data_IF_650596231636
#
_entry.id   IF_650596231636
#
_cell.length_a   1.000
_cell.length_b   1.000
_cell.length_c   1.000
_cell.angle_alpha   90.00
_cell.angle_beta   90.00
_cell.angle_gamma   90.00
#
_symmetry.space_group_name_H-M   'P 1'
#
loop_
_entity.id
_entity.type
_entity.pdbx_description
1 polymer ?
#
# COMPACT_ATOMS: atom_id res chain seq x y z
N UNK A 1 3.12 73.88 -29.44
CA UNK A 1 2.76 73.37 -28.23
C UNK A 1 3.49 71.78 -28.44
N UNK A 2 4.99 71.19 -28.00
CA UNK A 2 5.24 69.45 -28.26
C UNK A 2 4.74 68.89 -27.29
N UNK A 3 3.50 67.96 -27.72
CA UNK A 3 3.55 66.80 -26.60
C UNK A 3 3.88 65.48 -26.97
N UNK A 4 5.08 64.78 -26.61
CA UNK A 4 5.73 63.71 -26.22
C UNK A 4 4.53 62.58 -26.10
N UNK A 5 5.24 61.81 -26.83
CA UNK A 5 4.40 60.35 -26.19
C UNK A 5 5.21 59.51 -26.74
N UNK A 6 5.72 58.42 -25.79
CA UNK A 6 7.13 57.86 -25.47
C UNK A 6 6.59 56.55 -25.81
N UNK A 7 7.59 56.13 -26.69
CA UNK A 7 7.87 54.97 -27.19
C UNK A 7 8.15 53.72 -25.78
N UNK A 8 7.34 53.20 -25.38
CA UNK A 8 8.09 52.06 -24.53
C UNK A 8 8.76 50.63 -24.96
N UNK A 9 9.78 50.43 -24.90
CA UNK A 9 10.41 49.36 -25.13
C UNK A 9 10.35 48.21 -24.52
N UNK A 10 9.45 47.01 -24.79
CA UNK A 10 9.68 46.08 -23.50
C UNK A 10 10.37 45.32 -24.00
N UNK A 11 11.33 45.37 -23.21
CA UNK A 11 12.61 44.51 -22.87
C UNK A 11 12.27 43.35 -22.34
N UNK A 12 12.00 41.85 -23.24
CA UNK A 12 11.83 40.78 -23.22
C UNK A 12 13.32 40.35 -22.12
N UNK A 13 13.27 40.08 -20.97
CA UNK A 13 14.05 39.82 -20.20
C UNK A 13 13.85 38.00 -19.66
N UNK A 14 14.22 37.17 -21.06
CA UNK A 14 14.43 35.74 -20.84
C UNK A 14 15.52 35.91 -19.69
N UNK A 15 15.03 35.36 -18.45
CA UNK A 15 15.69 34.49 -17.62
C UNK A 15 15.79 33.22 -17.70
N UNK A 16 16.69 32.74 -18.39
CA UNK A 16 17.06 31.46 -18.44
C UNK A 16 17.02 30.35 -16.59
N UNK A 17 15.98 30.35 -16.52
CA UNK A 17 15.88 29.67 -14.97
C UNK A 17 16.63 28.54 -15.59
N UNK A 18 18.04 27.43 -15.68
CA UNK A 18 18.72 26.90 -15.32
C UNK A 18 17.86 25.73 -14.27
N UNK A 19 17.01 24.94 -14.89
CA UNK A 19 16.38 24.07 -13.77
C UNK A 19 17.57 22.98 -13.50
N UNK A 20 18.50 23.01 -12.79
CA UNK A 20 19.50 21.92 -12.36
C UNK A 20 18.59 20.94 -12.02
N UNK A 21 18.51 19.63 -12.60
CA UNK A 21 18.03 18.39 -11.49
C UNK A 21 18.36 18.25 -10.58
N UNK A 22 17.97 19.00 -9.52
CA UNK A 22 18.70 18.69 -7.85
C UNK A 22 18.55 16.93 -8.24
N UNK A 23 19.91 16.37 -8.04
CA UNK A 23 20.17 15.05 -8.05
C UNK A 23 19.58 14.56 -6.48
N UNK A 24 18.05 14.46 -6.38
CA UNK A 24 17.92 14.08 -5.03
C UNK A 24 18.68 12.65 -4.52
N UNK A 25 20.22 12.60 -4.34
CA UNK A 25 20.37 11.92 -3.25
C UNK A 25 19.37 11.38 -2.15
N UNK A 26 18.25 10.54 -2.19
CA UNK A 26 17.64 9.91 -1.33
C UNK A 26 18.54 8.99 -0.90
N UNK A 27 19.62 9.14 0.05
CA UNK A 27 19.76 8.97 1.12
C UNK A 27 18.80 8.21 1.69
N UNK A 28 17.89 6.85 1.68
CA UNK A 28 17.26 6.09 2.65
C UNK A 28 18.15 5.99 4.09
N UNK A 29 17.84 6.88 4.83
CA UNK A 29 18.58 6.88 5.65
C UNK A 29 18.57 5.27 6.93
N UNK A 30 19.43 4.79 6.84
CA UNK A 30 19.05 3.27 6.89
C UNK A 30 18.26 3.03 8.19
N UNK A 31 17.17 2.45 8.42
CA UNK A 31 17.08 1.88 9.83
C UNK A 31 17.60 1.31 9.99
N UNK A 32 17.39 1.23 11.57
CA UNK A 32 17.91 -0.05 12.81
C UNK A 32 16.99 -0.53 13.43
N UNK A 33 17.30 -1.87 13.77
CA UNK A 33 16.16 -2.62 14.38
C UNK A 33 16.30 -2.09 16.14
N UNK A 34 14.67 -1.68 16.44
CA UNK A 34 14.48 -1.57 17.66
C UNK A 34 14.20 -2.75 18.33
N UNK A 35 13.27 -3.83 17.69
CA UNK A 35 12.43 -4.55 18.54
C UNK A 35 12.90 -5.86 17.52
N UNK A 36 13.12 -7.42 17.94
CA UNK A 36 13.54 -8.20 17.43
C UNK A 36 13.26 -9.63 18.04
N UNK A 37 12.00 -10.40 17.93
CA UNK A 37 11.62 -11.89 18.61
C UNK A 37 12.58 -12.87 17.88
N UNK A 38 12.77 -12.64 16.91
CA UNK A 38 13.53 -13.39 15.76
C UNK A 38 15.08 -12.59 15.41
N UNK A 39 16.17 -12.44 15.98
CA UNK A 39 17.27 -11.87 15.15
C UNK A 39 17.62 -12.13 13.96
N UNK A 40 17.49 -12.76 13.33
CA UNK A 40 18.11 -14.31 11.79
C UNK A 40 16.31 -13.38 11.11
N UNK A 41 15.05 -13.64 11.44
CA UNK A 41 14.12 -13.15 10.49
C UNK A 41 14.56 -12.11 10.44
N UNK A 42 14.30 -11.31 11.37
CA UNK A 42 14.77 -9.55 11.24
C UNK A 42 16.03 -9.12 10.49
N UNK A 43 17.10 -9.78 10.37
CA UNK A 43 18.41 -9.78 9.82
C UNK A 43 17.71 -9.68 8.05
N UNK A 44 16.89 -11.52 7.85
CA UNK A 44 16.66 -11.22 6.41
C UNK A 44 15.67 -10.24 5.95
N UNK A 45 14.90 -9.78 6.67
CA UNK A 45 13.82 -8.69 6.18
C UNK A 45 15.04 -7.41 6.27
N UNK A 46 16.01 -7.17 7.21
CA UNK A 46 16.78 -5.76 7.02
C UNK A 46 17.33 -5.67 6.09
N UNK A 47 17.97 -7.19 5.21
CA UNK A 47 18.75 -7.26 4.60
C UNK A 47 17.77 -6.67 2.86
N UNK A 48 16.45 -7.52 2.97
CA UNK A 48 15.68 -7.40 1.94
C UNK A 48 15.36 -5.72 1.38
N UNK A 49 15.45 -4.60 2.70
CA UNK A 49 15.61 -3.45 2.63
C UNK A 49 16.60 -2.65 2.10
N UNK A 50 17.50 -2.88 2.21
CA UNK A 50 18.81 -2.48 2.10
C UNK A 50 19.65 -2.94 0.86
N UNK A 51 19.01 -3.65 0.22
CA UNK A 51 19.52 -4.26 -1.26
C UNK A 51 18.61 -3.85 -2.07
N UNK A 52 17.86 -3.25 -1.72
CA UNK A 52 16.99 -2.78 -2.91
C UNK A 52 17.00 -1.07 -3.86
N UNK A 53 18.33 -0.97 -4.04
CA UNK A 53 18.60 0.34 -5.08
C UNK A 53 17.62 0.73 -5.57
N UNK A 54 16.72 0.31 -6.28
CA UNK A 54 16.36 0.86 -7.75
C UNK A 54 14.61 0.98 -6.91
N UNK A 55 13.99 0.52 -5.82
CA UNK A 55 12.74 1.01 -4.76
C UNK A 55 12.71 1.29 -3.58
N UNK A 56 12.47 2.70 -3.60
CA UNK A 56 12.85 3.80 -1.99
C UNK A 56 11.25 3.21 -1.26
N UNK A 57 11.49 2.98 -0.11
CA UNK A 57 10.80 2.56 1.08
C UNK A 57 9.66 4.09 1.31
N UNK A 58 9.60 4.61 0.18
CA UNK A 58 8.64 6.15 0.68
C UNK A 58 7.56 5.92 -1.14
N UNK A 59 8.35 5.12 -1.83
CA UNK A 59 7.35 5.02 -2.77
C UNK A 59 6.36 3.64 -2.52
N UNK A 60 4.93 4.20 -2.89
CA UNK A 60 3.81 3.47 -2.52
C UNK A 60 3.86 1.98 -3.27
N UNK A 61 3.79 2.37 -4.52
CA UNK A 61 3.52 1.36 -5.95
C UNK A 61 4.80 0.87 -5.46
N UNK A 62 6.28 1.02 -5.28
CA UNK A 62 7.24 0.62 -5.61
C UNK A 62 6.83 -0.59 -3.55
N UNK A 63 7.02 -0.01 -2.73
CA UNK A 63 6.95 -0.80 -1.59
C UNK A 63 5.77 -1.93 -1.76
N UNK A 64 4.55 -1.84 -2.29
CA UNK A 64 3.33 -2.80 -1.92
C UNK A 64 3.65 -3.80 -3.39
N UNK A 65 4.31 -3.62 -4.58
CA UNK A 65 3.90 -4.16 -6.03
C UNK A 65 5.40 -4.33 -6.01
N UNK A 66 6.43 -3.72 -6.25
CA UNK A 66 7.76 -4.26 -6.47
C UNK A 66 8.92 -4.89 -5.76
N UNK A 67 8.41 -4.53 -4.22
CA UNK A 67 9.18 -4.96 -3.38
C UNK A 67 9.72 -6.05 -3.16
N UNK A 68 10.85 -6.95 -3.03
CA UNK A 68 11.50 -8.06 -2.60
C UNK A 68 11.25 -9.36 -4.19
N UNK A 69 11.23 -9.01 -5.02
CA UNK A 69 11.30 -9.56 -6.22
C UNK A 69 13.10 -10.09 -7.06
N UNK A 70 13.66 -9.50 -6.51
CA UNK A 70 15.06 -9.82 -7.05
C UNK A 70 16.23 -10.17 -6.26
N UNK A 71 16.70 -11.19 -6.32
CA UNK A 71 17.59 -11.68 -5.80
C UNK A 71 17.41 -13.04 -4.80
N UNK A 72 18.13 -13.78 -4.09
CA UNK A 72 18.20 -14.77 -3.22
C UNK A 72 18.06 -14.51 -1.94
N UNK A 73 16.32 -14.40 -1.77
CA UNK A 73 15.90 -13.65 -0.41
C UNK A 73 15.49 -15.25 -0.05
N UNK A 74 15.45 -15.68 1.25
CA UNK A 74 14.39 -16.82 1.71
C UNK A 74 12.50 -16.03 2.05
N UNK A 75 12.95 -15.31 2.04
CA UNK A 75 11.40 -14.23 1.55
C UNK A 75 10.70 -14.33 0.42
N UNK A 76 9.68 -15.28 0.09
CA UNK A 76 8.93 -15.15 -1.11
C UNK A 76 7.55 -13.84 -0.86
N UNK A 77 7.87 -12.78 -1.85
CA UNK A 77 6.19 -12.32 -1.67
C UNK A 77 5.00 -13.06 -2.20
N UNK A 78 4.27 -12.42 -1.94
CA UNK A 78 3.45 -13.07 -1.80
C UNK A 78 2.12 -12.25 -2.82
N UNK A 79 1.81 -12.55 -4.27
CA UNK A 79 0.84 -11.44 -4.88
C UNK A 79 -0.05 -11.31 -4.18
N UNK A 80 -0.69 -9.99 -4.46
CA UNK A 80 -2.09 -9.24 -4.88
C UNK A 80 -2.99 -9.68 -6.32
N UNK A 81 -3.90 -10.09 -6.05
CA UNK A 81 -4.75 -10.57 -7.15
C UNK A 81 -6.20 -9.33 -7.30
N UNK A 82 -6.48 -9.30 -8.41
CA UNK A 82 -8.13 -8.57 -7.70
C UNK A 82 -9.18 -9.36 -7.84
N UNK A 83 -9.83 -8.93 -6.92
CA UNK A 83 -11.19 -9.92 -6.44
C UNK A 83 -12.26 -9.11 -6.90
N UNK A 84 -11.83 -7.61 -6.86
CA UNK A 84 -13.40 -7.15 -7.64
C UNK A 84 -13.24 -5.36 -7.60
N UNK A 85 -13.82 -5.01 -8.35
CA UNK A 85 -13.86 -3.27 -8.83
C UNK A 85 -15.24 -2.64 -8.35
N UNK A 86 -15.29 -1.61 -7.91
CA UNK A 86 -16.88 -1.23 -8.23
C UNK A 86 -16.88 -0.25 -8.94
N UNK A 87 -18.46 0.21 -9.72
CA UNK A 87 -18.90 0.90 -10.87
C UNK A 87 -18.40 2.19 -11.22
N UNK A 88 -17.43 2.73 -10.69
CA UNK A 88 -17.08 3.97 -10.47
C UNK A 88 -15.30 3.52 -10.68
N UNK A 89 -14.78 2.43 -10.76
CA UNK A 89 -12.86 2.10 -10.67
C UNK A 89 -12.62 2.67 -8.91
N UNK A 90 -13.54 3.61 -8.02
CA UNK A 90 -13.24 3.69 -6.42
C UNK A 90 -12.80 2.77 -5.55
N UNK A 91 -13.53 1.72 -5.94
CA UNK A 91 -13.06 0.60 -4.54
C UNK A 91 -12.38 -0.56 -5.63
N UNK A 92 -11.08 -0.82 -4.85
CA UNK A 92 -10.89 -2.08 -5.60
C UNK A 92 -10.40 -2.54 -4.04
N UNK A 93 -10.92 -4.22 -4.89
CA UNK A 93 -10.64 -5.20 -3.69
C UNK A 93 -9.71 -6.37 -4.39
N UNK A 94 -8.47 -6.34 -3.37
CA UNK A 94 -7.01 -7.52 -3.56
C UNK A 94 -6.59 -8.70 -3.39
N UNK A 95 -6.90 -9.83 -3.41
CA UNK A 95 -6.52 -10.44 -2.42
C UNK A 95 -4.97 -10.95 -2.68
N UNK A 96 -4.37 -11.20 -1.34
CA UNK A 96 -3.17 -12.49 -1.13
C UNK A 96 -3.68 -13.72 -0.71
N UNK A 97 -3.64 -14.70 -1.70
CA UNK A 97 -3.98 -16.41 -1.20
C UNK A 97 -2.68 -16.75 -0.80
N UNK A 98 -2.67 -17.14 0.38
CA UNK A 98 -1.38 -18.25 0.90
C UNK A 98 -2.65 -19.50 0.84
N UNK A 99 -1.84 -20.65 -0.28
CA UNK A 99 -2.40 -22.07 -0.67
C UNK A 99 -2.30 -22.62 0.75
N UNK A 100 -3.30 -23.40 0.39
CA UNK A 100 -3.53 -23.94 2.29
C UNK A 100 -4.23 -23.30 3.23
N UNK A 101 -4.12 -22.26 3.63
CA UNK A 101 -4.23 -21.28 5.07
C UNK A 101 -6.23 -21.57 4.93
N UNK A 102 -6.72 -20.82 6.42
CA UNK A 102 -7.87 -20.94 6.45
C UNK A 102 -7.84 -19.81 6.51
N UNK A 103 -7.12 -18.42 6.41
CA UNK A 103 -7.46 -17.03 5.79
C UNK A 103 -6.46 -16.68 4.78
N UNK A 104 -7.62 -15.15 4.31
CA UNK A 104 -6.86 -14.84 3.17
C UNK A 104 -6.12 -13.36 3.82
N UNK A 105 -5.69 -12.43 2.99
CA UNK A 105 -5.21 -11.35 3.50
C UNK A 105 -5.97 -10.15 2.27
N UNK A 106 -6.78 -9.41 2.73
CA UNK A 106 -7.74 -8.45 1.89
C UNK A 106 -7.13 -7.04 1.48
N UNK A 107 -7.10 -6.62 0.38
CA UNK A 107 -6.62 -5.47 0.59
C UNK A 107 -7.77 -4.04 0.12
N UNK A 108 -8.12 -3.19 0.70
CA UNK A 108 -8.91 -2.37 0.58
C UNK A 108 -8.37 -0.65 -0.13
N UNK A 109 -8.52 -0.94 -1.41
CA UNK A 109 -8.57 0.66 -2.13
C UNK A 109 -10.14 1.41 -1.73
N UNK A 110 -10.54 2.71 -1.67
CA UNK A 110 -11.19 3.31 -1.52
C UNK A 110 -12.56 2.70 -1.40
N UNK A 111 -12.65 2.03 -0.39
CA UNK A 111 -13.84 1.82 0.06
C UNK A 111 -15.09 2.66 0.75
N UNK A 112 -15.65 2.92 -0.70
CA UNK A 112 -17.20 3.97 -0.11
C UNK A 112 -17.91 3.66 0.79
N UNK A 113 -18.43 2.28 1.57
CA UNK A 113 -18.97 2.08 2.32
C UNK A 113 -18.79 2.64 3.88
N UNK A 114 -18.32 3.91 4.20
CA UNK A 114 -18.37 4.98 5.20
C UNK A 114 -18.46 6.13 5.14
N UNK A 115 -18.92 6.79 6.01
CA UNK A 115 -19.63 8.62 6.15
C UNK A 115 -17.76 9.10 6.00
N UNK A 116 -17.01 8.38 5.94
CA UNK A 116 -15.18 8.96 5.98
C UNK A 116 -14.46 8.07 4.68
N UNK A 117 -14.02 8.30 3.56
CA UNK A 117 -13.67 7.25 2.48
C UNK A 117 -12.30 6.44 3.29
N UNK A 118 -12.48 5.20 3.32
CA UNK A 118 -11.00 4.60 3.97
C UNK A 118 -10.28 4.39 2.95
N UNK A 119 -9.66 5.28 3.08
CA UNK A 119 -8.91 4.59 1.24
C UNK A 119 -7.95 4.16 0.99
N UNK A 120 -7.05 3.18 1.76
CA UNK A 120 -5.90 1.78 1.90
C UNK A 120 -6.33 1.49 3.16
N UNK A 121 -6.66 0.08 3.18
CA UNK A 121 -6.95 -0.74 4.16
C UNK A 121 -6.02 -2.23 3.95
N UNK A 122 -5.68 -2.74 4.92
CA UNK A 122 -5.26 -4.59 4.78
C UNK A 122 -5.94 -5.04 5.97
N UNK A 123 -6.47 -6.28 5.85
CA UNK A 123 -7.49 -6.86 6.79
C UNK A 123 -7.10 -8.57 6.54
N UNK A 124 -7.10 -9.35 7.59
CA UNK A 124 -7.30 -10.82 7.67
C UNK A 124 -8.11 -11.22 7.82
N UNK A 125 -8.87 -11.59 7.00
CA UNK A 125 -10.49 -12.80 7.21
C UNK A 125 -10.34 -14.40 6.73
N UNK A 126 -11.42 -14.84 7.20
CA UNK A 126 -11.16 -16.18 6.99
C UNK A 126 -11.83 -16.15 5.67
N UNK A 127 -11.29 -17.36 4.50
CA UNK A 127 -11.08 -17.83 3.69
C UNK A 127 -12.43 -18.06 2.89
N UNK A 128 -12.77 -19.58 4.05
CA UNK A 128 -14.03 -19.96 3.48
C UNK A 128 -15.70 -18.64 3.65
N UNK A 129 -15.34 -18.00 4.04
CA UNK A 129 -16.49 -16.70 4.33
C UNK A 129 -16.25 -15.91 3.15
N UNK A 130 -15.02 -15.68 3.06
CA UNK A 130 -14.32 -15.00 1.53
C UNK A 130 -15.19 -15.65 0.21
N UNK A 131 -14.41 -17.00 0.42
CA UNK A 131 -14.67 -17.54 -1.58
C UNK A 131 -16.38 -17.97 -1.34
N UNK A 132 -16.90 -17.98 -0.46
CA UNK A 132 -18.83 -17.96 -0.01
C UNK A 132 -19.11 -16.64 -0.72
N UNK A 133 -18.30 -15.41 0.12
CA UNK A 133 -19.65 -14.12 -0.70
C UNK A 133 -18.92 -14.27 -2.08
N UNK A 134 -17.60 -14.63 -2.80
CA UNK A 134 -17.19 -14.33 -3.83
C UNK A 134 -17.55 -15.35 -5.25
N UNK A 135 -18.89 -16.53 -4.75
CA UNK A 135 -19.48 -17.03 -5.26
C UNK A 135 -20.94 -16.70 -5.52
N UNK A 136 -21.49 -16.17 -4.31
CA UNK A 136 -22.69 -15.97 -4.12
C UNK A 136 -23.22 -14.70 -5.51
N UNK A 137 -24.35 -14.79 -5.98
CA UNK A 137 -25.00 -13.76 -7.00
C UNK A 137 -25.43 -12.68 -5.94
N UNK A 138 -25.73 -11.30 -6.62
CA UNK A 138 -24.07 -11.20 -7.59
C UNK A 138 -23.09 -11.20 -7.32
N UNK A 139 -22.21 -11.80 -7.96
CA UNK A 139 -20.52 -11.70 -7.70
C UNK A 139 -20.03 -10.29 -7.83
N UNK A 140 -19.10 -10.35 -6.88
CA UNK A 140 -18.40 -9.67 -7.46
C UNK A 140 -17.12 -9.88 -8.63
N UNK A 141 -17.02 -8.40 -9.45
CA UNK A 141 -16.57 -8.59 -11.41
C UNK A 141 -15.35 -7.88 -10.48
N UNK A 142 -14.49 -8.60 -11.80
CA UNK A 142 -13.31 -7.97 -12.29
C UNK A 142 -13.47 -6.54 -12.59
N UNK A 143 -12.19 -5.82 -12.96
CA UNK A 143 -12.19 -4.75 -13.79
C UNK A 143 -12.70 -4.90 -15.12
N UNK A 144 -12.09 -5.84 -15.83
CA UNK A 144 -12.04 -6.40 -17.07
C UNK A 144 -13.86 -6.39 -17.39
N UNK A 145 -14.45 -7.41 -16.64
CA UNK A 145 -15.89 -7.84 -16.88
C UNK A 145 -16.76 -7.00 -16.26
N UNK A 146 -16.39 -5.46 -15.32
CA UNK A 146 -17.36 -4.56 -15.71
C UNK A 146 -16.95 -3.41 -16.27
N UNK A 147 -16.36 -3.07 -16.76
CA UNK A 147 -16.01 -2.31 -17.65
C UNK A 147 -16.78 -2.62 -19.23
N UNK A 148 -16.26 -3.88 -19.62
CA UNK A 148 -17.02 -4.88 -20.98
C UNK A 148 -18.32 -4.73 -20.65
N UNK A 149 -18.90 -5.36 -19.69
CA UNK A 149 -20.17 -5.99 -19.15
C UNK A 149 -21.66 -5.07 -19.53
N UNK A 150 -22.24 -5.36 -20.52
CA UNK A 150 -23.35 -5.01 -21.02
C UNK A 150 -24.30 -4.11 -19.78
N UNK A 151 -25.00 -2.82 -19.53
CA UNK A 151 -25.58 -2.36 -19.17
C UNK A 151 -26.35 -3.03 -18.12
N UNK A 152 -26.89 -4.16 -17.67
CA UNK A 152 -27.35 -4.74 -17.14
C UNK A 152 -26.85 -5.85 -15.36
N UNK A 153 -25.45 -4.87 -15.27
CA UNK A 153 -25.10 -5.41 -14.29
C UNK A 153 -25.72 -4.47 -12.98
N UNK A 154 -25.92 -5.33 -12.34
CA UNK A 154 -26.42 -5.00 -10.76
C UNK A 154 -25.69 -4.36 -9.76
N UNK A 155 -26.31 -3.34 -9.43
CA UNK A 155 -25.35 -2.25 -8.61
C UNK A 155 -24.86 -2.51 -7.69
N UNK A 156 -25.89 -3.54 -7.07
CA UNK A 156 -25.31 -3.97 -5.05
C UNK A 156 -24.11 -5.52 -5.48
N UNK A 157 -22.98 -4.86 -4.92
CA UNK A 157 -22.05 -5.76 -4.90
C UNK A 157 -21.21 -6.05 -3.54
N UNK A 158 -22.59 -6.88 -2.97
CA UNK A 158 -22.62 -7.52 -2.39
C UNK A 158 -21.87 -6.63 -0.85
N UNK A 159 -21.52 -5.45 -0.73
CA UNK A 159 -21.07 -4.55 0.06
C UNK A 159 -20.93 -4.52 1.77
N UNK A 160 -22.43 -4.75 1.78
CA UNK A 160 -23.01 -5.29 3.04
C UNK A 160 -22.64 -6.67 4.05
N UNK A 161 -22.56 -7.66 3.28
CA UNK A 161 -21.57 -8.84 3.33
C UNK A 161 -20.10 -8.48 3.30
N UNK A 162 -19.33 -7.90 2.30
CA UNK A 162 -18.12 -7.99 2.50
C UNK A 162 -17.61 -7.43 4.06
N UNK A 163 -18.90 -6.37 4.22
CA UNK A 163 -18.59 -5.31 5.42
C UNK A 163 -18.46 -6.02 6.72
N UNK A 164 -19.56 -7.16 6.62
CA UNK A 164 -19.65 -8.51 8.17
C UNK A 164 -18.36 -9.00 7.80
N UNK A 165 -18.07 -9.68 7.18
CA UNK A 165 -16.27 -10.37 6.96
C UNK A 165 -15.31 -9.33 7.37
N UNK A 166 -15.01 -8.10 7.01
CA UNK A 166 -14.32 -7.25 7.80
C UNK A 166 -14.76 -6.91 8.92
N UNK A 167 -15.63 -6.85 9.28
CA UNK A 167 -16.20 -6.88 10.63
C UNK A 167 -15.58 -8.04 11.97
N UNK A 168 -15.80 -9.50 11.67
CA UNK A 168 -15.08 -10.31 12.55
C UNK A 168 -13.40 -10.53 11.35
N UNK A 169 -13.19 -10.15 11.22
CA UNK A 169 -11.36 -10.30 10.43
C UNK A 169 -10.91 -9.21 11.54
N UNK A 170 -9.05 -9.43 10.92
CA UNK A 170 -8.25 -8.63 12.09
C UNK A 170 -8.05 -7.42 10.86
N UNK A 171 -7.83 -5.86 11.52
CA UNK A 171 -7.21 -5.32 10.59
C UNK A 171 -5.88 -4.92 10.94
N UNK A 172 -5.36 -5.09 9.72
CA UNK A 172 -3.67 -5.47 9.72
C UNK A 172 -2.82 -4.16 9.80
N UNK A 173 -3.26 -3.05 9.04
CA UNK A 173 -2.57 -1.73 8.50
C UNK A 173 -3.36 -1.07 9.97
N UNK A 174 -1.85 0.15 10.24
CA UNK A 174 -2.38 0.95 11.82
C UNK A 174 -3.46 2.29 10.79
N UNK A 175 -3.41 2.34 11.90
CA UNK A 175 -5.03 3.40 11.63
C UNK A 175 -4.56 4.85 10.87
N UNK A 176 -2.75 4.97 11.07
CA UNK A 176 -2.37 6.46 10.71
C UNK A 176 -1.69 6.61 9.21
N UNK A 177 -1.43 5.64 8.46
CA UNK A 177 -1.00 5.27 7.14
C UNK A 177 -1.60 4.61 6.22
N UNK A 178 -2.06 5.10 5.42
CA UNK A 178 -3.52 4.09 4.98
C UNK A 178 -2.25 3.47 3.41
N UNK A 179 -1.67 2.25 3.66
CA UNK A 179 -0.76 1.81 2.73
C UNK A 179 -0.89 0.33 2.84
N UNK A 180 -1.23 -0.35 1.24
CA UNK A 180 -1.09 -2.12 1.85
C UNK A 180 0.08 -2.27 2.27
N UNK A 181 -0.13 -3.23 3.08
CA UNK A 181 0.80 -3.54 3.59
C UNK A 181 1.65 -5.11 2.57
N UNK A 182 2.65 -4.91 2.09
CA UNK A 182 2.97 -6.54 1.42
C UNK A 182 3.27 -7.66 2.06
N UNK A 183 2.89 -9.13 1.72
CA UNK A 183 2.69 -10.38 2.29
C UNK A 183 4.41 -10.67 1.73
N UNK A 184 4.79 -11.34 2.61
CA UNK A 184 6.06 -11.90 1.98
C UNK A 184 5.80 -13.80 3.29
N UNK A 185 5.86 -14.66 2.35
CA UNK A 185 5.93 -15.82 3.35
C UNK A 185 7.50 -16.79 3.36
N UNK A 186 7.58 -17.03 4.32
CA UNK A 186 8.80 -17.83 4.49
C UNK A 186 8.91 -19.73 5.35
N UNK A 187 9.08 -20.11 4.90
CA UNK A 187 8.54 -21.69 5.32
C UNK A 187 6.92 -21.94 5.84
N UNK A 188 6.29 -21.70 5.23
CA UNK A 188 4.98 -21.43 5.57
C UNK A 188 4.32 -20.84 6.29
N UNK A 189 5.10 -19.35 7.00
CA UNK A 189 4.43 -18.66 8.11
C UNK A 189 4.80 -17.53 6.74
N UNK A 190 3.33 -16.48 7.42
CA UNK A 190 3.25 -15.23 6.53
C UNK A 190 3.58 -14.21 7.07
N UNK A 191 3.98 -13.01 6.60
CA UNK A 191 4.54 -11.72 7.29
C UNK A 191 3.72 -10.83 6.49
N UNK A 192 3.30 -9.75 7.38
CA UNK A 192 2.86 -8.50 6.66
C UNK A 192 3.72 -7.53 7.11
N UNK A 193 3.85 -6.44 6.46
CA UNK A 193 4.67 -5.46 6.77
C UNK A 193 4.05 -3.84 6.28
N UNK A 194 4.29 -2.92 7.96
CA UNK A 194 3.82 -1.75 7.88
C UNK A 194 4.93 -1.22 7.68
N UNK A 195 4.57 0.17 7.16
CA UNK A 195 5.18 1.24 7.25
C UNK A 195 4.85 2.47 7.79
N UNK A 196 5.53 2.98 8.89
CA UNK A 196 4.86 4.77 8.95
C UNK A 196 6.02 5.05 8.34
N UNK A 197 4.94 6.69 7.90
CA UNK A 197 5.81 7.81 7.43
C UNK A 197 5.60 8.78 8.11
N UNK A 198 6.42 9.82 7.89
CA UNK A 198 6.13 11.41 7.68
C UNK A 198 5.83 11.82 6.72
N UNK A 199 5.04 12.27 6.63
CA UNK A 199 4.49 12.64 5.08
C UNK A 199 3.48 13.97 5.13
N UNK A 200 2.89 14.29 4.20
CA UNK A 200 1.94 15.14 3.57
C UNK A 200 0.47 14.76 2.89
N UNK A 201 -0.54 15.19 3.13
CA UNK A 201 -1.67 14.66 2.50
C UNK A 201 -2.09 16.12 1.56
N UNK A 202 -2.00 15.19 -0.03
CA UNK A 202 -2.20 15.99 -1.11
C UNK A 202 -4.13 16.25 -0.98
N UNK A 203 -4.12 17.09 -2.15
CA UNK A 203 -5.78 17.33 -2.43
C UNK A 203 -6.20 16.08 -3.13
N UNK A 204 -7.45 15.80 -2.56
CA UNK A 204 -7.92 14.25 -3.29
C UNK A 204 -7.40 13.47 -2.18
N UNK A 205 -7.01 13.75 -1.05
CA UNK A 205 -6.91 12.65 -0.12
C UNK A 205 -5.84 11.80 0.34
N UNK A 206 -5.11 11.70 -0.65
CA UNK A 206 -3.71 11.16 -0.81
C UNK A 206 -3.15 11.42 -0.12
N UNK A 207 -2.31 10.35 1.08
CA UNK A 207 -1.23 10.32 1.78
C UNK A 207 0.08 10.26 0.67
N UNK A 208 1.04 11.06 0.83
CA UNK A 208 2.26 11.14 0.08
C UNK A 208 3.35 11.03 1.47
N UNK A 209 3.89 9.88 1.25
CA UNK A 209 5.48 9.06 2.37
C UNK A 209 6.47 9.66 1.96
N UNK A 210 6.70 10.96 2.46
CA UNK A 210 8.26 11.73 2.19
C UNK A 210 9.07 11.09 3.03
N UNK A 211 8.85 10.73 4.48
CA UNK A 211 10.01 10.22 4.81
C UNK A 211 9.54 8.68 5.66
N UNK A 212 9.98 7.51 5.67
CA UNK A 212 10.20 5.93 6.35
C UNK A 212 10.51 6.37 7.88
N UNK A 213 9.72 6.41 9.00
CA UNK A 213 10.23 6.72 10.19
C UNK A 213 10.35 5.47 10.65
N UNK A 214 8.96 4.17 10.37
CA UNK A 214 9.44 3.16 11.20
C UNK A 214 8.48 2.02 10.25
N UNK A 215 9.10 0.64 10.09
CA UNK A 215 8.63 -0.68 9.68
C UNK A 215 8.38 -1.73 10.74
N UNK A 216 7.57 -2.09 10.70
CA UNK A 216 7.05 -3.42 11.55
C UNK A 216 6.54 -4.45 10.40
N UNK A 217 7.17 -5.33 10.78
CA UNK A 217 6.82 -6.77 10.85
C UNK A 217 6.16 -7.64 11.75
N UNK A 218 5.11 -8.06 10.80
CA UNK A 218 3.90 -8.29 11.78
C UNK A 218 3.99 -10.36 11.22
N UNK A 219 4.23 -10.84 12.41
CA UNK A 219 3.61 -12.58 11.35
C UNK A 219 2.22 -12.68 11.49
N UNK A 220 1.77 -13.21 10.75
CA UNK A 220 0.23 -13.59 10.18
C UNK A 220 0.10 -14.38 10.58
N UNK A 221 -1.39 -15.01 11.31
CA UNK A 221 -1.49 -16.63 12.19
C UNK A 221 -2.81 -16.67 11.74
N UNK A 222 -3.34 -17.80 11.49
CA UNK A 222 -5.21 -18.29 11.10
C UNK A 222 -5.55 -17.86 12.60
N UNK A 223 -5.09 -18.30 13.84
CA UNK A 223 -5.61 -18.27 15.12
C UNK A 223 -5.49 -17.63 16.40
N UNK A 224 -4.73 -16.85 15.82
CA UNK A 224 -3.93 -15.82 16.87
C UNK A 224 -4.18 -14.15 16.18
N UNK A 225 -4.11 -13.40 16.85
CA UNK A 225 -3.78 -11.92 16.02
C UNK A 225 -2.39 -11.72 15.79
N UNK A 226 -2.02 -11.23 15.17
CA UNK A 226 -1.14 -10.89 13.93
C UNK A 226 0.06 -9.73 15.12
N UNK A 227 1.18 -10.52 15.56
CA UNK A 227 1.98 -9.93 16.10
C UNK A 227 3.27 -9.27 15.41
N UNK A 228 3.95 -8.43 15.86
CA UNK A 228 4.92 -7.70 16.10
C UNK A 228 6.13 -8.39 16.23
N UNK A 229 6.83 -8.90 15.21
CA UNK A 229 8.37 -9.80 15.41
C UNK A 229 9.54 -9.36 15.03
N UNK A 230 9.35 -7.87 14.48
CA UNK A 230 10.75 -7.53 13.78
C UNK A 230 10.01 -5.84 14.19
N UNK A 231 10.92 -4.89 14.16
CA UNK A 231 10.89 -3.18 13.76
C UNK A 231 12.05 -2.76 13.60
N UNK A 232 12.13 -1.77 12.75
CA UNK A 232 13.12 -1.01 12.57
C UNK A 232 12.63 0.43 12.65
N UNK A 233 13.35 0.95 13.50
CA UNK A 233 12.85 2.55 13.00
C UNK A 233 14.40 3.70 12.75
N UNK A 234 14.04 4.49 12.58
CA UNK A 234 14.71 5.74 12.10
C UNK A 234 15.66 6.19 13.53
N UNK A 235 17.23 5.97 13.19
CA UNK A 235 18.30 6.27 14.67
C UNK A 235 18.09 7.46 14.81
N UNK A 236 17.69 8.19 16.18
CA UNK A 236 17.79 9.94 16.36
C UNK A 236 19.30 10.00 16.49
N UNK A 237 19.36 10.81 15.59
CA UNK A 237 20.52 11.79 15.23
C UNK A 237 21.23 12.06 16.70
N UNK A 238 22.56 11.51 17.27
CA UNK A 238 22.60 12.73 18.34
C UNK A 238 23.72 13.80 17.78
#
# INVERSE_FOLDING_TARGET
MLGRIMKLEISFLLLASAIVPASAETSQRMLVTSYATSPRLCQEFQQMYSSFNVCPLTDNDCFVLKWGTEGNSKLTKTPFTELAVNQYGYTTISIAHAPGKPYSIVYLDGFQGDRHPRQLETWKVNTEQLMALVNKDPRPLQYEEWVKGAHQIKRETLATEFAQILAVGEKLSDDWSPIWMPIFNTKGTDYAIGRECSGSWAYGGYYGCNKVIKVTVKRVAADKTSIPVCEFVRRKGR
#
